data_IF_796086951783
#
_entry.id   IF_796086951783
#
_cell.length_a   1.000
_cell.length_b   1.000
_cell.length_c   1.000
_cell.angle_alpha   90.00
_cell.angle_beta   90.00
_cell.angle_gamma   90.00
#
_symmetry.space_group_name_H-M   'P 1'
#
loop_
_entity.id
_entity.type
_entity.pdbx_description
1 polymer ?
#
# COMPACT_ATOMS: atom_id res chain seq x y z
N UNK A 1 -22.12 6.06 -1.03
CA UNK A 1 -21.06 5.46 -0.75
C UNK A 1 -19.55 5.39 -1.31
N UNK A 2 -18.98 6.88 -1.62
CA UNK A 2 -18.19 7.48 -2.63
C UNK A 2 -16.63 7.56 -2.01
N UNK A 3 -17.31 7.54 -0.44
CA UNK A 3 -16.21 8.31 0.05
C UNK A 3 -14.55 6.97 0.47
N UNK A 4 -15.06 5.69 0.26
CA UNK A 4 -14.21 4.46 -0.30
C UNK A 4 -13.58 4.58 -1.65
N UNK A 5 -14.23 4.71 -2.29
CA UNK A 5 -13.52 4.84 -3.84
C UNK A 5 -12.10 6.00 -3.99
N UNK A 6 -12.50 7.05 -3.81
CA UNK A 6 -11.98 8.54 -3.49
C UNK A 6 -10.69 7.95 -2.87
N UNK A 7 -10.85 7.41 -1.72
CA UNK A 7 -9.26 7.26 -0.41
C UNK A 7 -9.06 6.14 -1.45
N UNK A 8 -9.31 5.15 -1.72
CA UNK A 8 -8.73 4.25 -2.68
C UNK A 8 -7.78 4.50 -3.77
N UNK A 9 -8.54 5.69 -4.48
CA UNK A 9 -8.04 6.32 -5.50
C UNK A 9 -6.69 6.84 -5.34
N UNK A 10 -6.68 7.60 -4.17
CA UNK A 10 -5.44 8.43 -3.65
C UNK A 10 -4.62 7.62 -3.05
N UNK A 11 -4.91 6.33 -2.97
CA UNK A 11 -4.17 5.29 -2.39
C UNK A 11 -3.33 4.60 -3.28
N UNK A 12 -3.90 4.26 -4.30
CA UNK A 12 -3.73 3.94 -5.63
C UNK A 12 -2.39 4.74 -6.27
N UNK A 13 -2.75 6.08 -6.17
CA UNK A 13 -1.71 7.31 -7.22
C UNK A 13 -0.57 7.18 -5.96
N UNK A 14 -0.64 6.84 -4.57
CA UNK A 14 0.32 6.80 -3.86
C UNK A 14 1.64 5.78 -4.08
N UNK A 15 0.78 4.52 -4.50
CA UNK A 15 1.40 3.19 -4.60
C UNK A 15 2.24 3.58 -6.40
N UNK A 16 1.39 4.17 -7.32
CA UNK A 16 2.06 4.71 -8.58
C UNK A 16 3.50 5.61 -8.41
N UNK A 17 3.01 6.59 -7.64
CA UNK A 17 3.73 7.60 -7.18
C UNK A 17 5.43 6.82 -6.66
N UNK A 18 5.21 5.67 -5.93
CA UNK A 18 6.57 5.18 -5.20
C UNK A 18 6.81 3.51 -6.04
N UNK A 19 5.79 3.13 -7.04
CA UNK A 19 6.52 2.41 -8.31
C UNK A 19 7.15 2.74 -9.56
N UNK A 20 6.83 4.59 -9.50
CA UNK A 20 8.07 5.28 -10.54
C UNK A 20 9.15 6.09 -9.44
N UNK A 21 9.45 5.71 -8.42
CA UNK A 21 11.01 6.17 -7.66
C UNK A 21 9.78 7.64 -7.15
N UNK A 22 8.95 7.99 -7.67
CA UNK A 22 8.55 9.59 -7.18
C UNK A 22 8.05 10.05 -5.42
N UNK A 23 8.08 8.70 -4.98
CA UNK A 23 7.74 8.75 -3.76
C UNK A 23 8.55 7.76 -2.74
N UNK A 24 8.95 7.91 -1.92
CA UNK A 24 9.72 7.00 -0.99
C UNK A 24 9.17 5.65 -0.29
N UNK A 25 9.51 4.88 0.32
CA UNK A 25 8.41 4.08 0.67
C UNK A 25 7.55 4.08 1.95
N UNK A 26 8.78 5.02 2.98
CA UNK A 26 8.26 5.91 4.37
C UNK A 26 6.76 6.94 3.62
N UNK A 27 7.20 7.31 2.38
CA UNK A 27 6.12 8.16 2.38
C UNK A 27 4.79 7.49 2.04
N UNK A 28 4.88 6.41 1.37
CA UNK A 28 4.12 5.55 1.10
C UNK A 28 2.73 4.89 2.24
N UNK A 29 4.00 4.35 3.43
CA UNK A 29 3.56 3.93 4.27
C UNK A 29 2.92 5.18 4.68
N UNK A 30 3.40 6.15 5.40
CA UNK A 30 2.65 7.84 5.72
C UNK A 30 1.19 7.81 5.47
N UNK A 31 1.26 8.03 3.72
CA UNK A 31 0.15 7.92 3.23
C UNK A 31 -0.82 7.15 3.49
N UNK A 32 -0.24 5.97 3.05
CA UNK A 32 -1.50 4.69 3.49
C UNK A 32 -1.70 4.54 4.97
N UNK A 33 -1.28 4.82 5.53
CA UNK A 33 -1.97 4.80 7.28
C UNK A 33 -2.86 5.83 7.39
N UNK A 34 -2.39 7.38 6.84
CA UNK A 34 -3.83 8.21 6.97
C UNK A 34 -4.49 8.45 6.42
N UNK A 35 -4.63 7.64 5.04
CA UNK A 35 -5.85 7.64 4.50
C UNK A 35 -6.46 6.21 4.83
N UNK A 36 -5.98 5.36 5.54
CA UNK A 36 -6.94 4.03 6.30
C UNK A 36 -7.81 4.57 7.22
N UNK A 37 -7.89 5.03 8.42
CA UNK A 37 -9.27 5.69 9.24
C UNK A 37 -10.40 6.24 8.09
N UNK A 38 -10.12 6.41 7.18
CA UNK A 38 -11.12 6.99 5.58
C UNK A 38 -12.31 6.06 5.00
N UNK A 39 -11.04 4.72 5.37
CA UNK A 39 -11.87 3.72 4.48
C UNK A 39 -13.06 2.62 5.36
N UNK A 40 -14.53 3.18 5.37
CA UNK A 40 -15.48 1.87 5.99
C UNK A 40 -15.26 0.58 5.60
N UNK A 41 -14.24 0.00 5.45
CA UNK A 41 -13.78 -1.59 4.99
C UNK A 41 -13.77 -2.47 6.71
N UNK A 42 -14.04 -3.87 6.65
CA UNK A 42 -13.87 -4.84 7.74
C UNK A 42 -12.63 -4.79 8.39
N UNK A 43 -12.32 -4.94 9.28
CA UNK A 43 -11.31 -4.79 10.09
C UNK A 43 -10.38 -5.77 9.53
N UNK A 44 -10.71 -6.76 8.77
CA UNK A 44 -9.41 -7.73 8.10
C UNK A 44 -8.62 -7.33 7.15
N UNK A 45 -9.07 -6.24 6.63
CA UNK A 45 -8.42 -5.39 5.46
C UNK A 45 -7.55 -4.57 5.88
N UNK A 46 -7.68 -3.64 6.99
CA UNK A 46 -7.06 -3.03 7.62
C UNK A 46 -5.53 -3.62 8.33
N UNK A 47 -5.88 -4.68 9.00
CA UNK A 47 -4.59 -5.64 9.45
C UNK A 47 -3.87 -6.35 7.94
N UNK A 48 -4.67 -6.60 6.78
CA UNK A 48 -3.95 -7.12 6.02
C UNK A 48 -3.39 -5.98 5.29
N UNK A 49 -3.71 -4.67 5.16
CA UNK A 49 -2.80 -3.76 4.73
C UNK A 49 -1.67 -3.33 5.71
N UNK A 50 -1.69 -3.17 7.01
CA UNK A 50 -0.63 -3.39 7.90
C UNK A 50 0.74 -4.21 8.26
N UNK A 51 0.01 -5.22 7.55
CA UNK A 51 0.74 -6.26 7.29
C UNK A 51 1.69 -6.50 6.41
N UNK A 52 1.28 -5.96 5.14
CA UNK A 52 1.97 -5.56 3.48
C UNK A 52 2.77 -4.33 3.49
N UNK A 53 2.40 -3.82 4.51
CA UNK A 53 3.12 -1.98 4.52
C UNK A 53 4.63 -2.46 5.30
N UNK A 54 4.01 -3.11 6.75
CA UNK A 54 5.25 -3.79 7.25
C UNK A 54 6.76 -4.48 6.50
N UNK A 55 5.98 -5.26 5.79
CA UNK A 55 6.92 -6.59 4.68
C UNK A 55 7.69 -5.19 4.15
N UNK A 56 6.77 -4.32 3.18
CA UNK A 56 7.37 -3.62 2.50
C UNK A 56 8.93 -2.91 2.68
N UNK A 57 7.94 -1.91 4.01
CA UNK A 57 9.22 -0.84 5.34
C UNK A 57 10.36 -2.00 4.94
N UNK A 58 9.94 -3.22 5.76
CA UNK A 58 11.21 -4.11 6.00
C UNK A 58 12.31 -4.37 4.70
N UNK A 59 11.45 -4.71 3.46
CA UNK A 59 12.02 -4.95 2.19
C UNK A 59 12.92 -3.81 2.12
N UNK A 60 12.17 -2.76 2.31
CA UNK A 60 13.29 -1.74 2.01
C UNK A 60 14.13 -0.96 2.59
N UNK A 61 14.39 -1.72 3.78
CA UNK A 61 15.16 -1.72 5.09
C UNK A 61 16.49 -2.50 4.37
N UNK A 62 16.09 -3.54 4.10
CA UNK A 62 17.26 -4.59 3.79
C UNK A 62 17.50 -4.47 2.33
N UNK A 63 16.97 -3.89 1.59
CA UNK A 63 16.98 -3.91 -0.23
C UNK A 63 18.86 -3.24 -0.54
N UNK A 64 19.75 -3.16 0.85
CA UNK A 64 20.88 -2.45 0.44
C UNK A 64 21.88 -3.92 -0.43
N UNK A 65 21.29 -5.05 0.01
CA UNK A 65 22.17 -6.26 -0.45
C UNK A 65 21.61 -7.41 -1.35
N UNK A 66 20.59 -6.93 -1.79
CA UNK A 66 19.80 -8.22 -2.52
C UNK A 66 18.96 -8.09 -3.64
N UNK A 67 19.06 -7.73 -4.94
CA UNK A 67 17.91 -7.66 -6.04
C UNK A 67 16.61 -8.10 -5.66
N UNK A 68 16.17 -6.78 -6.69
CA UNK A 68 14.58 -6.72 -6.78
C UNK A 68 13.49 -7.52 -7.10
N UNK A 69 13.27 -8.66 -6.53
CA UNK A 69 12.21 -9.38 -6.24
C UNK A 69 11.73 -9.69 -5.26
N UNK A 70 12.04 -8.80 -4.17
CA UNK A 70 10.94 -8.95 -2.88
C UNK A 70 10.18 -7.85 -2.80
N UNK A 71 10.26 -6.90 -3.54
CA UNK A 71 9.69 -5.31 -3.39
C UNK A 71 8.63 -5.68 -4.59
N UNK A 72 9.08 -5.79 -5.47
CA UNK A 72 7.99 -6.11 -6.53
C UNK A 72 6.60 -6.77 -6.05
N UNK A 73 6.86 -8.47 -5.15
CA UNK A 73 6.02 -9.00 -4.86
C UNK A 73 4.82 -8.25 -3.83
N UNK A 74 5.45 -7.54 -3.20
CA UNK A 74 4.37 -6.87 -2.39
C UNK A 74 3.88 -5.76 -2.48
N UNK A 75 4.36 -5.10 -3.39
CA UNK A 75 3.61 -4.17 -4.00
C UNK A 75 2.79 -4.55 -5.30
N UNK A 76 2.33 -5.66 -5.73
CA UNK A 76 1.43 -6.42 -6.58
C UNK A 76 0.75 -6.83 -5.50
N UNK A 77 1.31 -7.40 -4.25
CA UNK A 77 0.38 -7.63 -3.31
C UNK A 77 -1.10 -6.55 -2.94
N UNK A 78 -0.48 -5.29 -2.88
CA UNK A 78 -1.01 -3.85 -2.50
C UNK A 78 -1.48 -3.71 -3.44
N UNK A 79 -1.51 -3.87 -4.60
CA UNK A 79 -2.16 -4.07 -5.80
C UNK A 79 -3.79 -4.56 -5.94
N UNK A 80 -3.16 -6.30 -5.41
CA UNK A 80 -4.60 -6.59 -5.32
C UNK A 80 -5.31 -5.90 -3.82
N UNK A 81 -4.74 -5.87 -2.96
CA UNK A 81 -5.36 -5.57 -1.81
C UNK A 81 -6.60 -4.15 -2.17
N UNK A 82 -6.39 -3.17 -2.59
CA UNK A 82 -6.76 -2.25 -3.48
C UNK A 82 -7.72 -2.76 -4.23
N UNK A 83 -7.79 -3.22 -5.32
CA UNK A 83 -8.72 -3.69 -5.81
C UNK A 83 -10.11 -4.95 -5.25
N UNK A 84 -9.59 -5.65 -4.09
CA UNK A 84 -10.57 -6.20 -3.57
C UNK A 84 -11.08 -5.22 -2.64
N UNK A 85 -10.19 -4.04 -2.29
CA UNK A 85 -11.16 -3.08 -1.02
C UNK A 85 -12.11 -2.47 -2.31
N UNK A 86 -12.11 -2.14 -3.58
CA UNK A 86 -12.71 -1.12 -4.28
C UNK A 86 -14.06 -2.00 -4.53
N UNK A 87 -13.82 -3.35 -4.47
CA UNK A 87 -15.26 -4.45 -4.44
C UNK A 87 -16.07 -4.56 -3.41
N UNK A 88 -15.77 -4.31 -2.57
CA UNK A 88 -16.36 -4.29 -0.72
C UNK A 88 -17.32 -3.24 -0.80
#
# INVERSE_FOLDING_TARGET
MSGNTTTLATMREALDRHLRGDLPVDGLIAAWREAAPALALPPVFGQAMEELLRRLEMSAAFAQDSCSFSSTAITDQLTRWLDKAATV
#
